data_IF_819575733999
#
_entry.id   IF_819575733999
#
_cell.length_a   1.000
_cell.length_b   1.000
_cell.length_c   1.000
_cell.angle_alpha   90.00
_cell.angle_beta   90.00
_cell.angle_gamma   90.00
#
_symmetry.space_group_name_H-M   'P 1'
#
loop_
_entity.id
_entity.type
_entity.pdbx_description
1 polymer ?
#
# COMPACT_ATOMS: atom_id res chain seq x y z
N UNK A 1 -5.85 -20.29 -11.43
CA UNK A 1 -4.82 -19.15 -10.80
C UNK A 1 -3.80 -19.44 -10.50
N UNK A 2 -2.54 -18.62 -10.90
CA UNK A 2 -1.22 -19.14 -10.10
C UNK A 2 -1.25 -18.49 -9.09
N UNK A 3 -1.52 -17.14 -8.70
CA UNK A 3 -1.71 -16.21 -7.42
C UNK A 3 -3.10 -14.90 -8.66
N UNK A 4 -2.31 -13.52 -7.78
CA UNK A 4 -3.40 -12.52 -7.42
C UNK A 4 -2.15 -11.37 -7.11
N UNK A 5 -2.68 -10.52 -7.45
CA UNK A 5 -1.27 -8.74 -7.12
C UNK A 5 -2.63 -7.73 -6.50
N UNK A 6 -2.36 -7.36 -5.37
CA UNK A 6 -3.62 -7.02 -4.73
C UNK A 6 -2.95 -5.28 -4.90
N UNK A 7 -3.74 -4.61 -4.74
CA UNK A 7 -3.55 -3.27 -4.57
C UNK A 7 -3.69 -2.53 -2.89
N UNK A 8 -2.18 -2.73 -2.85
CA UNK A 8 -2.22 -2.35 -1.21
C UNK A 8 -2.24 -1.18 -0.56
N UNK A 9 -1.80 0.03 -1.64
CA UNK A 9 -2.06 1.65 -1.87
C UNK A 9 -2.18 2.04 -3.20
N UNK A 10 -3.25 2.42 -3.41
CA UNK A 10 -2.97 3.51 -4.80
C UNK A 10 -3.02 4.56 -4.77
N UNK A 11 -3.05 5.75 -5.79
CA UNK A 11 -2.41 7.06 -6.10
C UNK A 11 -3.36 7.64 -5.00
N UNK A 12 -4.20 7.46 -4.84
CA UNK A 12 -5.08 8.25 -3.61
C UNK A 12 -4.32 8.25 -2.21
N UNK A 13 -3.29 7.47 -2.08
CA UNK A 13 -3.08 7.41 -0.64
C UNK A 13 -3.18 6.21 0.53
N UNK A 14 -4.41 6.20 0.54
CA UNK A 14 -5.22 4.67 1.09
C UNK A 14 -4.22 3.73 1.18
N UNK A 15 -3.97 3.29 2.77
CA UNK A 15 -3.31 1.95 3.18
C UNK A 15 -4.30 1.22 3.04
N UNK A 16 -4.17 -0.10 2.91
CA UNK A 16 -4.80 -1.22 3.56
C UNK A 16 -4.40 -1.80 4.48
N UNK A 17 -3.36 -1.72 4.95
CA UNK A 17 -2.48 -2.01 6.07
C UNK A 17 -2.83 -1.36 7.28
N UNK A 18 -2.76 -1.61 8.31
CA UNK A 18 -2.90 -0.76 9.30
C UNK A 18 -1.25 -0.16 9.76
N UNK A 19 -0.95 0.93 8.64
CA UNK A 19 0.18 1.88 8.57
C UNK A 19 0.63 2.67 9.99
N UNK A 20 1.83 2.27 10.35
CA UNK A 20 2.84 3.28 10.99
C UNK A 20 3.48 4.46 10.65
N UNK A 21 3.56 4.47 9.31
CA UNK A 21 3.89 6.06 8.99
C UNK A 21 2.73 6.71 8.21
N UNK A 22 1.84 6.50 8.19
CA UNK A 22 0.29 7.19 8.29
C UNK A 22 -0.71 7.25 8.55
N UNK A 23 -1.58 8.36 8.95
CA UNK A 23 -3.11 8.10 9.58
C UNK A 23 -4.32 7.94 8.55
N UNK A 24 -3.82 7.99 7.32
CA UNK A 24 -4.40 7.13 6.27
C UNK A 24 -4.17 6.66 5.44
N UNK A 25 -4.97 5.18 6.81
CA UNK A 25 -5.34 3.96 6.55
C UNK A 25 -6.24 2.86 6.83
N UNK A 26 -6.89 1.96 6.69
CA UNK A 26 -7.65 1.28 7.78
C UNK A 26 -7.65 1.51 8.70
N UNK A 27 -6.81 1.55 9.73
CA UNK A 27 -6.85 1.86 11.04
C UNK A 27 -7.77 3.25 11.63
N UNK A 28 -7.52 4.00 10.88
CA UNK A 28 -8.75 5.34 11.11
C UNK A 28 -10.29 4.83 10.07
N UNK A 29 -10.41 3.81 9.46
CA UNK A 29 -11.83 3.21 8.95
C UNK A 29 -12.67 2.94 9.77
N UNK A 30 -13.98 2.87 9.53
CA UNK A 30 -15.11 1.90 10.29
C UNK A 30 -14.97 0.79 10.00
N UNK A 31 -14.69 -0.03 9.04
CA UNK A 31 -14.29 -1.12 8.53
C UNK A 31 -13.81 -2.53 9.94
N UNK A 32 -14.21 -2.86 10.07
CA UNK A 32 -13.98 -3.94 11.27
C UNK A 32 -13.35 -3.00 12.42
N UNK A 33 -13.87 -1.80 12.73
CA UNK A 33 -13.72 -0.92 14.12
C UNK A 33 -12.12 -0.71 14.20
N UNK A 34 -11.65 0.20 12.71
CA UNK A 34 -10.29 0.29 12.54
C UNK A 34 -9.30 -1.11 12.69
N UNK A 35 -9.53 -2.14 13.32
CA UNK A 35 -8.56 -3.51 13.68
C UNK A 35 -8.36 -4.59 12.59
N UNK A 36 -8.82 -3.84 11.44
CA UNK A 36 -8.37 -4.96 10.22
C UNK A 36 -7.07 -4.56 9.74
N UNK A 37 -7.12 -5.42 9.16
CA UNK A 37 -5.76 -5.40 8.23
C UNK A 37 -6.27 -6.11 6.90
N UNK A 38 -6.35 -5.68 5.72
CA UNK A 38 -6.54 -6.66 4.88
C UNK A 38 -5.54 -7.41 4.03
N UNK A 39 -4.34 -6.78 4.21
CA UNK A 39 -2.98 -7.03 3.67
C UNK A 39 -3.20 -8.93 4.49
N UNK A 40 -3.38 -8.66 5.47
CA UNK A 40 -3.03 -9.96 5.92
C UNK A 40 -3.44 -10.55 5.56
N UNK A 41 -4.97 -10.39 5.39
CA UNK A 41 -6.55 -11.39 5.00
C UNK A 41 -6.13 -12.42 4.07
N UNK A 42 -5.91 -10.98 2.84
CA UNK A 42 -5.53 -11.66 1.45
C UNK A 42 -4.25 -12.72 1.52
N UNK A 43 -3.28 -12.13 2.69
CA UNK A 43 -2.09 -13.07 2.49
C UNK A 43 -1.89 -14.61 3.24
N UNK A 44 -2.81 -14.34 4.24
CA UNK A 44 -3.39 -15.85 4.66
C UNK A 44 -4.26 -16.27 3.89
N UNK A 45 -5.27 -15.69 3.31
CA UNK A 45 -5.79 -16.50 2.33
C UNK A 45 -5.07 -17.31 0.67
N UNK A 46 -4.26 -16.45 0.71
CA UNK A 46 -3.03 -16.72 -0.52
C UNK A 46 -3.04 -18.13 -0.18
N UNK A 47 -2.24 -18.36 0.96
CA UNK A 47 -1.29 -19.60 1.36
C UNK A 47 -2.28 -20.54 1.83
N UNK A 48 -3.71 -20.58 2.44
CA UNK A 48 -4.41 -21.72 2.85
C UNK A 48 -4.50 -22.10 1.20
N UNK A 49 -4.64 -21.20 -0.11
CA UNK A 49 -5.22 -22.18 -1.38
C UNK A 49 -3.95 -22.14 -2.28
N UNK A 50 -2.94 -22.29 -1.44
CA UNK A 50 -1.36 -22.31 -2.47
C UNK A 50 -1.05 -21.22 -3.69
N UNK A 51 -1.59 -20.05 -3.23
CA UNK A 51 -1.32 -19.15 -4.10
C UNK A 51 -0.35 -18.40 -3.95
N UNK A 52 0.31 -17.67 -4.92
CA UNK A 52 1.54 -16.49 -4.90
C UNK A 52 0.79 -15.25 -4.90
N UNK A 53 1.02 -14.42 -3.86
CA UNK A 53 0.44 -13.22 -3.27
C UNK A 53 1.57 -12.15 -3.76
N UNK A 54 1.16 -11.24 -4.83
CA UNK A 54 2.09 -9.47 -4.74
C UNK A 54 1.57 -8.56 -4.88
N UNK A 55 2.03 -7.89 -3.65
CA UNK A 55 1.49 -6.11 -4.04
C UNK A 55 1.75 -5.02 -4.60
N UNK A 56 0.73 -4.43 -5.11
CA UNK A 56 1.20 -3.02 -5.73
C UNK A 56 0.46 -2.09 -4.90
N UNK A 57 2.34 -1.26 -4.46
CA UNK A 57 2.22 0.56 -4.09
C UNK A 57 2.54 1.23 -4.94
N UNK A 58 1.63 2.02 -4.87
CA UNK A 58 2.18 3.56 -6.51
C UNK A 58 2.75 3.86 -5.42
N UNK A 59 3.88 4.15 -6.15
CA UNK A 59 4.69 5.61 -6.23
C UNK A 59 4.09 7.08 -6.15
N UNK A 60 3.24 7.30 -7.16
CA UNK A 60 2.60 8.56 -6.40
C UNK A 60 1.49 8.05 -5.26
N UNK A 61 1.71 9.46 -4.67
CA UNK A 61 0.84 9.57 -3.45
C UNK A 61 0.17 10.95 -3.46
N UNK A 62 -0.85 10.81 -3.75
CA UNK A 62 -1.87 12.39 -3.67
C UNK A 62 -2.46 12.63 -1.83
N UNK A 63 -2.05 11.54 -1.40
CA UNK A 63 -2.11 12.27 0.48
C UNK A 63 -1.19 12.84 0.82
N UNK A 64 -0.16 11.74 1.02
CA UNK A 64 1.27 12.10 1.78
C UNK A 64 2.08 13.55 1.35
N UNK A 65 1.81 14.71 2.19
CA UNK A 65 2.34 16.14 1.92
C UNK A 65 3.56 15.94 1.46
N UNK A 66 4.16 15.18 2.07
CA UNK A 66 5.70 15.34 1.19
C UNK A 66 5.97 14.20 0.08
N UNK A 67 4.89 14.34 -0.63
CA UNK A 67 4.92 13.56 -1.96
C UNK A 67 5.56 15.06 -3.14
N UNK A 68 6.42 14.69 -3.34
CA UNK A 68 7.33 15.71 -4.30
C UNK A 68 8.19 16.19 -4.03
N UNK A 69 9.10 16.82 -4.84
CA UNK A 69 10.83 16.96 -4.56
C UNK A 69 11.11 17.76 -3.04
N UNK A 70 11.98 17.80 -2.15
CA UNK A 70 13.42 17.95 -3.05
C UNK A 70 14.09 17.50 -3.69
N UNK A 71 13.85 15.71 -3.58
CA UNK A 71 15.21 15.00 -3.20
C UNK A 71 14.67 13.33 -4.58
N UNK A 72 13.75 13.85 -5.31
CA UNK A 72 13.36 12.10 -5.69
C UNK A 72 14.21 12.28 -7.09
N UNK A 73 15.04 13.21 -7.72
CA UNK A 73 15.49 13.19 -8.84
C UNK A 73 16.61 14.03 -8.81
N UNK A 74 17.63 13.72 -8.47
CA UNK A 74 19.12 14.33 -8.70
C UNK A 74 20.05 13.38 -9.33
N UNK A 75 19.22 13.07 -10.48
CA UNK A 75 19.75 12.59 -11.53
C UNK A 75 20.76 13.74 -12.18
N UNK A 76 21.87 13.86 -11.66
CA UNK A 76 22.65 14.90 -13.00
C UNK A 76 22.66 14.42 -13.72
N UNK A 77 22.00 15.31 -14.86
CA UNK A 77 22.48 14.71 -16.33
C UNK A 77 23.64 15.14 -16.36
N UNK A 78 24.47 13.85 -17.56
CA UNK A 78 25.82 14.41 -17.88
C UNK A 78 25.87 15.48 -18.93
N UNK A 79 27.05 16.63 -18.40
CA UNK A 79 27.89 17.70 -19.04
C UNK A 79 28.18 16.84 -20.38
#
# INVERSE_FOLDING_TARGET
>A
MQGALVVAKHHCGFCLWPSTTTEYSVKNSPWKDGKGDMIREYTDAARELDMRLGLYLSPWDRNDANYGPPNILSISEPS
#
